data_IF_280323194139
#
_entry.id   IF_280323194139
#
_cell.length_a   1.000
_cell.length_b   1.000
_cell.length_c   1.000
_cell.angle_alpha   90.00
_cell.angle_beta   90.00
_cell.angle_gamma   90.00
#
_symmetry.space_group_name_H-M   'P 1'
#
loop_
_entity.id
_entity.type
_entity.pdbx_description
1 polymer ?
#
# COMPACT_ATOMS: atom_id res chain seq x y z
N UNK A 1 -16.97 -22.43 -23.81
CA UNK A 1 -16.71 -21.64 -24.91
C UNK A 1 -16.53 -20.16 -24.25
N UNK A 2 -17.02 -19.82 -22.90
CA UNK A 2 -16.99 -18.34 -22.35
C UNK A 2 -15.36 -18.18 -21.98
N UNK A 3 -14.90 -19.46 -20.77
CA UNK A 3 -13.80 -19.09 -20.33
C UNK A 3 -12.37 -19.20 -21.22
N UNK A 4 -12.57 -19.30 -22.26
CA UNK A 4 -11.69 -18.85 -23.46
C UNK A 4 -11.33 -17.72 -23.61
N UNK A 5 -12.26 -16.84 -23.69
CA UNK A 5 -12.78 -15.24 -24.19
C UNK A 5 -12.31 -14.76 -22.72
N UNK A 6 -12.03 -15.08 -21.64
CA UNK A 6 -12.05 -14.15 -20.33
C UNK A 6 -10.26 -14.60 -19.92
N UNK A 7 -10.18 -15.15 -20.29
CA UNK A 7 -8.56 -15.79 -19.90
C UNK A 7 -7.99 -14.84 -20.79
N UNK A 8 -7.97 -15.45 -22.24
CA UNK A 8 -7.83 -14.00 -23.40
C UNK A 8 -7.83 -12.47 -23.03
N UNK A 9 -8.51 -12.08 -22.46
CA UNK A 9 -8.68 -11.10 -21.73
C UNK A 9 -7.92 -9.97 -21.02
N UNK A 10 -7.81 -11.13 -20.17
CA UNK A 10 -7.27 -10.96 -18.68
C UNK A 10 -5.50 -10.63 -19.33
N UNK A 11 -5.25 -12.13 -20.23
CA UNK A 11 -3.77 -12.02 -20.46
C UNK A 11 -3.50 -10.20 -21.68
N UNK A 12 -4.47 -10.01 -22.44
CA UNK A 12 -4.22 -8.69 -23.02
C UNK A 12 -4.01 -7.69 -22.32
N UNK A 13 -4.93 -7.74 -21.13
CA UNK A 13 -4.82 -6.41 -20.20
C UNK A 13 -3.35 -6.49 -19.17
N UNK A 14 -3.22 -7.73 -18.81
CA UNK A 14 -1.45 -7.53 -17.83
C UNK A 14 -0.26 -7.20 -18.98
N UNK A 15 -0.68 -7.51 -20.20
CA UNK A 15 -0.04 -7.78 -21.31
C UNK A 15 0.38 -5.62 -21.67
N UNK A 16 -0.72 -5.35 -21.31
CA UNK A 16 -0.71 -3.86 -21.94
C UNK A 16 -0.10 -2.69 -21.26
N UNK A 17 -0.36 -2.89 -19.50
CA UNK A 17 0.25 -2.68 -18.74
C UNK A 17 1.70 -3.48 -18.66
N UNK A 18 2.25 -3.92 -18.58
CA UNK A 18 3.17 -4.59 -18.42
C UNK A 18 4.40 -3.75 -19.67
N UNK A 19 3.41 -3.46 -20.50
CA UNK A 19 4.28 -2.97 -21.78
C UNK A 19 4.58 -1.43 -21.11
N UNK A 20 3.72 -0.69 -20.45
CA UNK A 20 4.19 0.74 -19.65
C UNK A 20 5.11 0.80 -18.71
N UNK A 21 5.73 -0.74 -18.52
CA UNK A 21 6.59 -0.63 -17.00
C UNK A 21 7.95 -0.66 -17.56
N UNK A 22 9.07 -0.07 -16.40
CA UNK A 22 10.49 0.20 -16.26
C UNK A 22 11.20 -1.14 -16.78
N UNK A 23 9.87 -2.65 -16.27
CA UNK A 23 10.15 -4.18 -16.64
C UNK A 23 10.31 -4.02 -18.23
N UNK A 24 9.63 -3.97 -18.64
CA UNK A 24 9.73 -4.34 -19.95
C UNK A 24 10.56 -3.12 -20.81
N UNK A 25 10.61 -1.99 -20.55
CA UNK A 25 12.39 -1.40 -21.44
C UNK A 25 13.15 -2.07 -20.76
N UNK A 26 13.28 -3.00 -19.34
CA UNK A 26 14.56 -3.54 -19.12
C UNK A 26 14.62 -4.93 -20.35
N UNK A 27 13.65 -5.34 -20.27
CA UNK A 27 13.62 -6.87 -20.54
C UNK A 27 13.64 -6.95 -22.40
N UNK A 28 13.07 -5.59 -22.71
CA UNK A 28 13.69 -5.09 -24.15
C UNK A 28 15.12 -4.97 -24.59
N UNK A 29 15.82 -4.08 -23.58
CA UNK A 29 17.17 -3.76 -23.49
C UNK A 29 17.79 -5.53 -23.60
N UNK A 30 17.61 -6.19 -22.86
CA UNK A 30 18.62 -7.25 -22.63
C UNK A 30 18.37 -8.40 -23.48
N UNK A 31 16.66 -8.27 -24.27
CA UNK A 31 16.67 -9.01 -25.35
C UNK A 31 17.57 -8.45 -26.88
N UNK A 32 17.62 -7.07 -26.51
CA UNK A 32 18.64 -6.67 -27.59
C UNK A 32 20.12 -6.87 -27.56
N UNK A 33 20.48 -6.88 -26.27
CA UNK A 33 21.24 -6.98 -25.91
C UNK A 33 21.92 -8.50 -26.29
N UNK A 34 21.48 -9.50 -25.90
CA UNK A 34 21.68 -10.85 -26.22
C UNK A 34 21.84 -11.53 -27.57
N UNK A 35 21.21 -10.03 -28.65
CA UNK A 35 21.42 -10.42 -29.94
C UNK A 35 23.19 -10.72 -30.74
N UNK A 36 24.21 -9.81 -29.96
CA UNK A 36 25.06 -9.87 -29.71
C UNK A 36 25.88 -11.01 -29.30
N UNK A 37 25.65 -12.03 -28.78
CA UNK A 37 26.14 -13.24 -28.15
C UNK A 37 26.07 -14.36 -29.31
N UNK A 38 27.37 -14.86 -29.75
CA UNK A 38 27.55 -16.21 -30.95
C UNK A 38 26.36 -17.12 -31.09
N UNK A 39 25.56 -17.34 -29.48
CA UNK A 39 24.80 -18.17 -29.13
C UNK A 39 23.78 -18.27 -29.96
N UNK A 40 23.26 -16.55 -30.27
CA UNK A 40 22.00 -16.73 -30.81
C UNK A 40 21.46 -16.72 -32.79
N UNK A 41 21.34 -17.84 -33.47
CA UNK A 41 21.33 -17.66 -34.56
C UNK A 41 20.30 -17.02 -34.99
N UNK A 42 20.02 -16.34 -35.88
CA UNK A 42 19.07 -15.65 -36.91
C UNK A 42 17.75 -16.82 -37.52
N UNK A 43 18.34 -18.05 -37.64
CA UNK A 43 17.20 -19.05 -37.82
C UNK A 43 16.50 -19.45 -36.85
N UNK A 44 17.04 -19.18 -35.39
CA UNK A 44 16.11 -19.57 -34.44
C UNK A 44 16.43 -18.67 -33.68
N UNK A 45 16.06 -17.63 -33.95
CA UNK A 45 16.11 -16.30 -33.28
C UNK A 45 14.79 -16.16 -31.77
N UNK A 46 13.69 -16.57 -32.32
CA UNK A 46 12.92 -16.17 -31.17
C UNK A 46 12.88 -17.59 -30.27
N UNK A 47 13.43 -19.00 -30.43
CA UNK A 47 13.40 -19.67 -29.51
C UNK A 47 14.79 -19.52 -28.80
N UNK A 48 15.94 -18.80 -29.36
CA UNK A 48 16.99 -18.61 -28.34
C UNK A 48 17.05 -17.28 -27.63
N UNK A 49 16.85 -16.23 -28.24
CA UNK A 49 16.59 -15.07 -27.35
C UNK A 49 15.47 -15.23 -26.23
N UNK A 50 14.70 -16.64 -26.46
CA UNK A 50 13.33 -16.72 -25.17
C UNK A 50 14.18 -17.61 -24.34
N UNK A 51 15.40 -18.75 -24.84
CA UNK A 51 15.66 -19.59 -23.59
C UNK A 51 16.92 -18.95 -23.03
N UNK A 52 17.28 -17.51 -24.17
CA UNK A 52 18.43 -16.88 -22.88
C UNK A 52 17.56 -16.02 -22.31
N UNK A 53 16.70 -15.47 -21.77
CA UNK A 53 15.57 -15.14 -21.22
C UNK A 53 15.19 -15.76 -19.89
N UNK A 54 14.90 -17.02 -20.23
CA UNK A 54 14.51 -18.02 -19.14
C UNK A 54 16.31 -18.37 -18.07
N UNK A 55 17.04 -18.60 -18.87
CA UNK A 55 18.23 -18.84 -18.31
C UNK A 55 18.89 -18.02 -17.34
N UNK A 56 19.16 -16.59 -17.95
CA UNK A 56 19.27 -15.22 -17.08
C UNK A 56 18.04 -14.76 -16.48
N UNK A 57 17.41 -15.42 -15.84
CA UNK A 57 16.43 -15.48 -14.58
C UNK A 57 14.95 -14.07 -15.09
N UNK A 58 15.20 -13.82 -16.46
CA UNK A 58 13.89 -12.86 -16.55
C UNK A 58 12.80 -13.16 -16.80
N UNK A 59 12.57 -14.74 -16.90
CA UNK A 59 11.42 -15.29 -16.54
C UNK A 59 10.82 -15.33 -15.63
N UNK A 60 11.68 -16.03 -14.80
CA UNK A 60 11.22 -15.38 -13.05
C UNK A 60 10.57 -14.03 -12.52
N UNK A 61 11.69 -13.06 -12.81
CA UNK A 61 11.35 -11.81 -13.15
C UNK A 61 9.96 -11.30 -13.73
N UNK A 62 9.45 -11.81 -14.88
CA UNK A 62 8.33 -11.42 -15.71
C UNK A 62 7.16 -12.42 -15.09
N UNK A 63 7.08 -13.52 -14.37
CA UNK A 63 6.26 -13.92 -13.75
C UNK A 63 5.70 -13.66 -12.51
N UNK A 64 7.07 -13.20 -11.54
CA UNK A 64 6.60 -12.24 -10.26
C UNK A 64 5.82 -10.95 -10.89
N UNK A 65 6.45 -10.19 -11.40
CA UNK A 65 5.18 -9.16 -12.02
C UNK A 65 3.90 -9.82 -12.59
N UNK A 66 3.87 -10.58 -13.28
CA UNK A 66 2.62 -11.29 -13.73
C UNK A 66 2.05 -11.50 -12.42
N UNK A 67 2.23 -12.29 -11.31
CA UNK A 67 1.54 -12.77 -10.07
C UNK A 67 1.05 -11.72 -9.31
N UNK A 68 1.90 -10.38 -9.51
CA UNK A 68 1.63 -9.05 -8.85
C UNK A 68 0.12 -8.70 -9.00
N UNK A 69 0.63 -8.25 -10.54
CA UNK A 69 -0.93 -8.22 -11.09
C UNK A 69 -2.31 -9.11 -10.94
N UNK A 70 -1.83 -9.72 -11.25
CA UNK A 70 -2.88 -11.00 -10.49
C UNK A 70 -3.36 -10.68 -9.19
N UNK A 71 -2.84 -10.38 -8.45
CA UNK A 71 -3.24 -10.52 -6.96
C UNK A 71 -3.27 -8.97 -6.33
N UNK A 72 -2.34 -8.31 -7.12
CA UNK A 72 -3.14 -6.71 -6.24
C UNK A 72 -3.97 -5.60 -6.47
N UNK A 73 -4.67 -6.59 -7.93
CA UNK A 73 -5.90 -6.13 -8.63
C UNK A 73 -7.28 -7.08 -8.35
N UNK A 74 -8.24 -6.29 -8.28
CA UNK A 74 -9.40 -6.92 -7.53
C UNK A 74 -10.01 -7.15 -9.17
N UNK A 75 -10.70 -8.62 -9.24
CA UNK A 75 -11.18 -8.60 -10.46
C UNK A 75 -11.81 -7.44 -11.42
N UNK A 76 -11.34 -7.64 -12.45
CA UNK A 76 -11.63 -6.49 -13.39
C UNK A 76 -13.09 -5.97 -13.55
N UNK A 77 -13.15 -4.69 -13.07
CA UNK A 77 -14.35 -3.66 -13.36
C UNK A 77 -14.24 -4.13 -14.88
N UNK A 78 -15.01 -4.42 -15.47
CA UNK A 78 -15.13 -4.67 -17.05
C UNK A 78 -14.37 -3.07 -17.52
N UNK A 79 -13.40 -3.55 -18.76
CA UNK A 79 -12.42 -1.95 -18.91
C UNK A 79 -13.41 -0.93 -19.85
N UNK A 80 -15.12 -1.05 -20.12
CA UNK A 80 -16.12 -0.25 -20.62
C UNK A 80 -16.88 0.00 -19.49
N UNK A 81 -16.86 -0.16 -18.09
CA UNK A 81 -17.51 0.24 -16.89
C UNK A 81 -17.61 1.72 -16.70
N UNK A 82 -18.62 2.58 -16.89
CA UNK A 82 -18.11 3.96 -16.43
C UNK A 82 -17.82 4.10 -15.20
N UNK A 83 -17.27 5.34 -15.05
CA UNK A 83 -16.07 5.35 -13.47
C UNK A 83 -17.41 5.10 -12.19
N UNK A 84 -18.68 5.74 -12.15
CA UNK A 84 -19.32 5.49 -11.42
C UNK A 84 -19.47 4.30 -10.96
N UNK A 85 -19.16 3.17 -11.70
CA UNK A 85 -19.25 1.34 -11.19
C UNK A 85 -17.91 0.96 -10.40
N UNK A 86 -17.16 1.92 -10.75
CA UNK A 86 -15.94 1.66 -10.03
C UNK A 86 -15.88 2.27 -8.55
N UNK A 87 -16.96 3.22 -8.13
CA UNK A 87 -17.46 3.75 -6.77
C UNK A 87 -18.06 2.76 -5.59
N UNK A 88 -18.10 2.68 -4.48
CA UNK A 88 -19.18 1.76 -3.99
C UNK A 88 -20.39 1.58 -4.41
N UNK A 89 -21.12 0.57 -4.43
CA UNK A 89 -22.18 -0.14 -5.25
C UNK A 89 -23.29 0.54 -4.31
N UNK A 90 -23.26 0.29 -3.20
CA UNK A 90 -24.47 0.67 -2.33
C UNK A 90 -24.24 2.44 -2.25
N UNK A 91 -25.42 3.13 -2.36
CA UNK A 91 -25.70 4.16 -2.29
C UNK A 91 -25.73 4.94 -1.18
N UNK A 92 -26.59 4.62 0.03
CA UNK A 92 -25.96 5.03 1.46
C UNK A 92 -25.08 4.83 1.63
N UNK A 93 -23.84 4.06 1.16
CA UNK A 93 -22.41 3.60 1.78
C UNK A 93 -21.46 5.11 1.13
N UNK A 94 -22.05 5.27 -0.26
CA UNK A 94 -21.50 6.08 -1.38
C UNK A 94 -21.82 7.26 -0.26
N UNK A 95 -23.00 7.66 -0.28
CA UNK A 95 -23.14 9.33 0.44
C UNK A 95 -22.52 9.37 1.90
N UNK A 96 -22.56 8.29 2.88
CA UNK A 96 -21.85 8.25 3.64
C UNK A 96 -20.15 8.93 3.65
N UNK A 97 -19.46 7.70 2.66
CA UNK A 97 -18.20 8.02 2.74
C UNK A 97 -17.91 9.39 1.98
N UNK A 98 -18.96 9.90 1.15
CA UNK A 98 -18.46 11.39 -0.09
C UNK A 98 -18.70 12.51 1.49
N UNK A 99 -19.53 11.85 2.35
CA UNK A 99 -20.07 12.77 3.48
C UNK A 99 -18.70 12.91 4.42
N UNK A 100 -18.25 12.34 4.77
CA UNK A 100 -16.75 11.99 5.41
C UNK A 100 -15.70 12.70 4.95
N UNK A 101 -15.10 12.02 3.70
CA UNK A 101 -14.56 12.97 2.70
C UNK A 101 -14.53 14.05 2.55
N UNK A 102 -15.91 14.99 2.86
CA UNK A 102 -16.29 16.34 2.47
C UNK A 102 -15.91 16.43 3.87
N UNK A 103 -16.12 16.53 5.21
CA UNK A 103 -15.72 16.70 6.48
C UNK A 103 -14.09 16.52 7.04
N UNK A 104 -13.25 15.80 6.61
CA UNK A 104 -12.43 15.68 6.83
C UNK A 104 -11.35 16.66 5.78
N UNK A 105 -11.84 16.97 4.66
CA UNK A 105 -11.40 18.28 3.89
C UNK A 105 -11.31 19.42 4.71
N UNK A 106 -12.65 19.44 4.71
CA UNK A 106 -13.16 20.56 4.96
C UNK A 106 -12.24 21.40 6.83
N UNK A 107 -12.01 20.34 7.90
CA UNK A 107 -11.43 19.51 8.85
C UNK A 107 -9.99 20.81 8.35
N UNK A 108 -9.10 19.96 7.71
CA UNK A 108 -7.95 20.36 6.90
C UNK A 108 -8.00 21.76 7.01
N UNK A 109 -8.85 22.26 5.47
CA UNK A 109 -8.92 24.10 4.88
C UNK A 109 -8.80 24.70 6.31
N UNK A 110 -10.10 24.08 7.70
CA UNK A 110 -10.40 25.41 8.19
C UNK A 110 -8.74 25.36 9.26
N UNK A 111 -8.57 24.41 9.19
CA UNK A 111 -6.91 24.34 10.39
C UNK A 111 -5.92 25.21 9.61
N UNK A 112 -5.67 25.11 8.39
CA UNK A 112 -4.87 26.18 7.06
C UNK A 112 -5.42 27.20 7.49
N UNK A 113 -6.63 27.93 7.30
CA UNK A 113 -7.24 29.18 7.82
C UNK A 113 -7.31 29.64 9.17
N UNK A 114 -7.19 28.62 10.49
CA UNK A 114 -7.15 29.46 11.63
C UNK A 114 -5.72 29.29 11.90
N UNK A 115 -5.02 28.44 11.51
CA UNK A 115 -3.13 28.57 11.98
C UNK A 115 -2.48 29.59 11.30
N UNK A 116 -2.76 30.50 10.09
CA UNK A 116 -2.29 30.68 9.23
C UNK A 116 -1.36 30.33 8.22
N UNK A 117 -1.26 28.82 8.24
CA UNK A 117 -0.46 28.30 7.69
C UNK A 117 -0.80 27.48 6.55
N UNK A 118 0.05 27.86 5.17
CA UNK A 118 -0.54 27.40 4.14
C UNK A 118 -0.25 25.97 3.85
N UNK A 119 -1.50 25.13 2.91
CA UNK A 119 -1.46 24.14 2.65
C UNK A 119 -0.20 23.38 2.17
N UNK A 120 0.34 24.43 1.09
CA UNK A 120 1.74 23.93 0.31
C UNK A 120 2.65 25.55 0.84
N UNK A 121 4.28 25.75 0.93
CA UNK A 121 4.88 26.59 0.56
C UNK A 121 6.34 25.93 0.27
N UNK A 122 6.86 27.06 -0.43
CA UNK A 122 8.26 26.79 -0.77
C UNK A 122 8.63 27.00 0.61
N UNK A 123 10.11 26.26 1.34
CA UNK A 123 10.85 27.01 1.93
C UNK A 123 11.81 27.78 1.72
N UNK A 124 12.30 28.46 2.59
CA UNK A 124 13.31 29.46 2.82
C UNK A 124 14.55 28.72 2.52
N UNK A 125 15.66 29.56 2.08
CA UNK A 125 16.82 28.61 1.80
C UNK A 125 17.21 28.25 3.55
N UNK A 126 17.27 29.13 4.12
CA UNK A 126 17.42 28.38 5.29
C UNK A 126 17.28 27.24 6.02
N UNK A 127 15.60 27.16 6.13
CA UNK A 127 14.78 26.00 6.45
C UNK A 127 15.60 24.58 5.11
N UNK A 128 15.65 25.19 4.18
CA UNK A 128 15.88 23.97 3.42
C UNK A 128 17.64 23.23 3.75
N UNK A 129 18.51 24.31 3.89
CA UNK A 129 19.93 23.54 4.23
C UNK A 129 19.31 22.77 5.66
N UNK A 130 19.00 23.57 6.75
CA UNK A 130 19.09 22.90 8.34
C UNK A 130 17.88 21.19 8.15
N UNK A 131 16.97 21.25 7.37
CA UNK A 131 16.14 20.03 7.41
C UNK A 131 17.26 18.94 6.52
N UNK A 132 17.77 19.21 5.41
CA UNK A 132 18.65 18.67 4.80
C UNK A 132 20.36 18.48 5.74
N UNK A 133 20.80 19.06 6.66
CA UNK A 133 21.32 18.37 7.55
C UNK A 133 21.03 17.69 8.32
N UNK A 134 19.68 17.62 8.97
CA UNK A 134 19.39 16.70 9.94
C UNK A 134 18.61 15.84 9.32
N UNK A 135 18.23 15.27 8.35
CA UNK A 135 17.60 14.52 7.33
C UNK A 135 17.89 13.32 8.44
N UNK A 136 18.92 12.61 8.57
CA UNK A 136 19.16 11.26 9.70
C UNK A 136 18.52 11.29 11.39
N UNK A 137 18.38 12.68 11.21
CA UNK A 137 18.09 13.54 12.75
C UNK A 137 17.09 13.86 13.21
N UNK A 138 15.54 13.80 11.91
CA UNK A 138 14.60 14.59 12.22
C UNK A 138 13.58 14.13 13.50
N UNK A 139 14.25 13.37 14.16
CA UNK A 139 13.54 12.88 15.60
C UNK A 139 13.86 13.65 16.64
N UNK A 140 14.88 14.44 16.57
CA UNK A 140 15.60 15.19 17.56
C UNK A 140 14.95 16.82 17.30
N UNK A 141 14.64 16.68 16.25
CA UNK A 141 13.71 18.34 16.54
C UNK A 141 12.24 18.09 17.03
N UNK A 142 12.07 19.28 18.10
CA UNK A 142 10.75 19.28 18.37
C UNK A 142 9.93 20.40 18.10
N UNK A 143 9.41 20.37 17.07
CA UNK A 143 8.51 21.34 16.84
C UNK A 143 7.24 21.73 17.69
N UNK A 144 7.16 22.75 17.72
CA UNK A 144 5.86 22.98 18.52
C UNK A 144 4.73 22.88 18.28
N UNK A 145 4.08 21.78 17.84
CA UNK A 145 2.72 21.30 17.61
C UNK A 145 1.44 21.34 18.67
N UNK A 146 1.01 22.05 19.16
CA UNK A 146 0.14 22.34 20.44
C UNK A 146 -0.68 23.01 19.72
N UNK A 147 -0.90 23.56 18.59
CA UNK A 147 -2.02 24.10 17.97
C UNK A 147 -2.25 23.55 17.15
N UNK A 148 -1.53 22.27 16.29
CA UNK A 148 -1.48 20.98 15.19
C UNK A 148 -3.32 20.40 15.58
N UNK A 149 -4.04 20.25 15.67
CA UNK A 149 -5.17 19.26 15.93
C UNK A 149 -5.15 18.05 14.77
N UNK A 150 -6.11 17.23 15.11
CA UNK A 150 -6.09 16.03 14.34
C UNK A 150 -7.16 16.35 13.59
N UNK A 151 -7.25 15.97 12.37
CA UNK A 151 -8.27 16.19 11.58
C UNK A 151 -9.60 16.02 11.48
N UNK A 152 -9.69 14.96 12.49
CA UNK A 152 -10.83 14.53 13.10
C UNK A 152 -10.57 13.37 14.28
N UNK A 153 -11.55 13.36 15.04
CA UNK A 153 -11.87 12.83 16.20
C UNK A 153 -11.73 11.03 16.14
N UNK A 154 -11.28 9.84 16.79
CA UNK A 154 -11.71 9.14 16.67
C UNK A 154 -13.69 8.78 16.89
N UNK A 155 -13.60 9.40 17.41
CA UNK A 155 -15.11 9.69 18.22
C UNK A 155 -16.69 10.01 17.10
N UNK A 156 -15.92 11.06 16.05
CA UNK A 156 -16.69 11.20 15.19
C UNK A 156 -16.64 10.29 14.07
N UNK A 157 -15.67 9.77 13.69
CA UNK A 157 -15.66 8.66 13.18
C UNK A 157 -16.79 7.43 13.01
N UNK A 158 -16.35 6.57 14.67
CA UNK A 158 -17.38 6.12 15.01
C UNK A 158 -18.93 6.49 15.23
N UNK A 159 -19.37 7.89 15.02
CA UNK A 159 -20.71 8.54 14.67
C UNK A 159 -21.11 8.37 13.45
N UNK A 160 -20.01 8.27 12.67
CA UNK A 160 -20.34 8.17 11.08
C UNK A 160 -20.77 6.74 10.87
N UNK A 161 -20.36 5.68 11.31
CA UNK A 161 -20.32 4.11 11.52
C UNK A 161 -21.55 3.76 12.29
N UNK A 162 -21.99 3.95 13.26
CA UNK A 162 -23.43 4.00 14.06
C UNK A 162 -24.47 4.42 13.22
N UNK A 163 -24.15 5.67 12.41
CA UNK A 163 -24.94 6.21 11.65
C UNK A 163 -25.40 5.52 10.04
N UNK A 164 -24.94 4.48 9.97
CA UNK A 164 -24.92 3.64 8.84
C UNK A 164 -26.57 3.27 9.29
N UNK A 165 -27.30 2.69 7.74
CA UNK A 165 -28.75 2.73 7.71
C UNK A 165 -28.87 2.00 6.43
N UNK A 166 -29.17 0.55 6.36
CA UNK A 166 -28.90 -0.25 5.38
C UNK A 166 -30.56 -0.07 5.20
N UNK A 167 -31.02 0.66 4.16
CA UNK A 167 -32.47 0.82 3.64
C UNK A 167 -33.20 -0.68 3.49
N UNK A 168 -32.47 -1.89 3.18
CA UNK A 168 -33.32 -3.05 3.02
C UNK A 168 -33.12 -3.81 4.04
N UNK A 169 -32.27 -3.41 5.22
CA UNK A 169 -32.98 -3.63 6.95
C UNK A 169 -33.90 -2.78 7.69
N UNK A 170 -34.05 -1.86 7.36
CA UNK A 170 -34.36 -0.75 8.13
C UNK A 170 -36.22 -1.05 7.63
N UNK A 171 -36.25 -1.83 6.99
CA UNK A 171 -38.17 -2.21 6.78
C UNK A 171 -38.51 -2.83 7.89
N UNK A 172 -38.04 -3.45 9.18
CA UNK A 172 -38.68 -4.40 9.93
C UNK A 172 -38.87 -3.37 11.16
N UNK A 173 -40.18 -3.05 11.07
CA UNK A 173 -40.96 -2.75 12.97
C UNK A 173 -40.66 -2.91 13.94
N UNK A 174 -39.87 -4.74 13.72
CA UNK A 174 -40.31 -5.87 14.63
C UNK A 174 -38.78 -5.25 15.28
N UNK A 175 -38.87 -4.68 16.51
CA UNK A 175 -37.23 -4.40 16.82
C UNK A 175 -37.03 -5.82 17.60
N UNK A 176 -37.34 -6.79 17.67
CA UNK A 176 -37.51 -8.21 18.50
C UNK A 176 -36.12 -8.89 18.34
N UNK A 177 -35.86 -9.29 16.57
CA UNK A 177 -35.58 -10.58 16.74
C UNK A 177 -33.84 -10.58 15.35
N UNK A 178 -34.00 -9.58 14.79
CA UNK A 178 -32.76 -8.98 14.18
C UNK A 178 -31.98 -7.64 14.35
N UNK A 179 -31.91 -7.29 16.22
CA UNK A 179 -30.80 -6.21 16.23
C UNK A 179 -29.51 -7.11 16.32
N UNK A 180 -28.81 -6.91 15.58
CA UNK A 180 -27.26 -6.94 15.52
C UNK A 180 -27.17 -6.48 17.09
N UNK A 181 -26.37 -7.37 17.50
CA UNK A 181 -26.10 -6.75 18.65
C UNK A 181 -24.68 -5.92 19.39
N UNK A 182 -24.65 -5.41 18.22
CA UNK A 182 -23.25 -4.48 17.99
C UNK A 182 -23.99 -2.52 18.00
N UNK A 183 -23.31 -1.74 17.88
CA UNK A 183 -23.60 -0.04 17.44
C UNK A 183 -23.77 0.13 16.21
N UNK A 184 -22.64 -0.90 15.44
CA UNK A 184 -22.50 -0.40 13.86
C UNK A 184 -23.65 -1.45 13.30
N UNK A 185 -24.84 -1.40 12.93
CA UNK A 185 -25.64 -2.02 12.19
C UNK A 185 -25.15 -2.37 10.37
N UNK A 186 -24.12 -2.44 10.27
CA UNK A 186 -23.52 -2.62 9.07
C UNK A 186 -23.56 -4.19 8.84
N UNK A 187 -24.22 -4.88 7.98
CA UNK A 187 -23.82 -6.54 7.73
C UNK A 187 -22.66 -6.93 6.87
N UNK A 188 -21.55 -7.43 7.00
CA UNK A 188 -20.67 -7.92 6.67
C UNK A 188 -20.50 -9.06 6.35
N UNK A 189 -20.40 -9.68 4.62
CA UNK A 189 -20.07 -10.57 4.76
C UNK A 189 -18.79 -12.19 5.33
N UNK A 190 -18.94 -12.38 6.05
CA UNK A 190 -17.62 -12.72 7.05
C UNK A 190 -17.83 -14.38 6.76
N UNK A 191 -16.86 -14.96 6.03
CA UNK A 191 -16.55 -16.50 6.82
C UNK A 191 -17.01 -17.18 7.40
N UNK A 192 -17.81 -18.08 6.95
CA UNK A 192 -17.94 -19.37 8.28
C UNK A 192 -17.03 -20.12 8.55
N UNK A 193 -16.49 -21.00 9.79
CA UNK A 193 -15.68 -21.79 10.33
C UNK A 193 -15.40 -23.06 9.39
N UNK A 194 -16.51 -23.59 8.57
CA UNK A 194 -15.78 -24.31 7.52
C UNK A 194 -14.76 -23.21 6.57
N UNK A 195 -15.54 -22.57 5.77
CA UNK A 195 -14.77 -21.96 4.93
C UNK A 195 -13.58 -21.01 5.09
N UNK A 196 -13.46 -20.84 6.43
CA UNK A 196 -12.03 -20.12 7.36
C UNK A 196 -11.29 -21.38 7.53
N UNK A 197 -11.46 -22.78 7.53
CA UNK A 197 -10.92 -23.52 7.73
C UNK A 197 -10.38 -24.03 6.32
N UNK A 198 -11.09 -24.24 5.54
CA UNK A 198 -11.11 -24.09 3.99
C UNK A 198 -9.39 -23.17 3.33
N UNK A 199 -9.85 -21.75 3.94
CA UNK A 199 -8.88 -20.79 3.56
C UNK A 199 -7.78 -20.49 4.36
N UNK A 200 -7.33 -21.56 5.33
CA UNK A 200 -6.27 -21.13 6.60
C UNK A 200 -5.74 -22.37 6.87
N UNK A 201 -5.72 -23.49 5.44
CA UNK A 201 -5.89 -24.83 6.02
C UNK A 201 -4.62 -25.20 6.46
N UNK A 202 -3.23 -24.10 6.50
CA UNK A 202 -1.59 -24.08 6.14
C UNK A 202 -1.20 -23.90 8.20
N UNK A 203 -2.74 -23.26 8.57
CA UNK A 203 -2.62 -23.06 10.10
C UNK A 203 -3.44 -24.10 10.83
N UNK A 204 -3.63 -25.39 10.03
CA UNK A 204 -4.17 -26.71 10.71
C UNK A 204 -3.36 -27.02 11.66
N UNK A 205 -3.55 -27.66 12.36
CA UNK A 205 -3.18 -28.33 13.82
C UNK A 205 -1.90 -29.78 13.14
N UNK A 206 -2.27 -30.04 11.82
CA UNK A 206 -1.37 -31.13 11.04
C UNK A 206 -0.24 -30.48 10.59
N UNK A 207 0.05 -29.01 10.73
CA UNK A 207 0.91 -28.44 10.23
C UNK A 207 1.85 -27.46 10.99
N UNK A 208 3.13 -28.01 11.37
CA UNK A 208 3.97 -27.09 12.34
C UNK A 208 4.34 -25.57 11.74
N UNK A 209 4.07 -24.68 13.02
CA UNK A 209 4.19 -23.36 12.55
C UNK A 209 5.35 -22.36 13.36
N UNK A 210 6.06 -21.80 12.71
CA UNK A 210 6.81 -20.48 13.51
C UNK A 210 6.24 -19.42 14.40
N UNK A 211 6.77 -19.70 15.80
CA UNK A 211 6.31 -18.78 16.48
C UNK A 211 5.28 -19.62 17.78
N UNK A 212 4.90 -20.62 17.55
CA UNK A 212 3.73 -21.67 17.96
C UNK A 212 4.50 -23.10 18.21
N UNK A 213 5.49 -23.42 17.50
CA UNK A 213 5.59 -25.29 17.23
C UNK A 213 7.61 -25.10 17.82
N UNK A 214 8.17 -24.14 18.09
CA UNK A 214 9.70 -23.40 18.14
C UNK A 214 9.80 -23.00 19.25
N UNK A 215 8.67 -23.24 20.11
CA UNK A 215 8.68 -22.71 21.64
C UNK A 215 8.87 -23.83 22.84
N UNK A 216 8.40 -24.83 22.58
CA UNK A 216 8.36 -26.18 22.80
C UNK A 216 9.36 -27.12 23.27
N UNK A 217 9.51 -28.06 24.05
CA UNK A 217 10.25 -28.68 25.35
C UNK A 217 10.89 -29.73 23.70
N UNK A 218 10.22 -29.63 22.44
CA UNK A 218 11.00 -30.89 21.28
C UNK A 218 11.81 -29.92 20.87
N UNK A 219 13.04 -30.59 20.22
CA UNK A 219 14.60 -30.24 19.75
C UNK A 219 14.02 -29.11 19.13
N UNK A 220 14.32 -27.59 19.25
CA UNK A 220 13.83 -26.68 18.90
C UNK A 220 14.73 -26.83 17.41
N UNK A 221 15.86 -27.06 17.24
CA UNK A 221 16.95 -27.30 16.04
C UNK A 221 16.26 -28.13 14.81
N UNK A 222 15.25 -28.81 14.90
CA UNK A 222 15.21 -29.78 13.88
C UNK A 222 13.77 -28.91 13.14
N UNK A 223 12.38 -28.73 13.56
CA UNK A 223 11.72 -27.66 12.58
C UNK A 223 12.10 -26.75 12.16
N UNK A 224 12.65 -25.42 12.74
CA UNK A 224 13.22 -24.57 12.91
C UNK A 224 14.09 -24.08 11.61
N UNK A 225 15.49 -25.11 12.08
CA UNK A 225 16.40 -25.70 10.98
C UNK A 225 16.11 -26.16 9.52
N UNK A 226 15.14 -26.82 9.69
CA UNK A 226 14.83 -27.19 8.24
C UNK A 226 13.85 -26.17 7.86
N UNK A 227 13.13 -25.87 7.95
CA UNK A 227 11.59 -24.51 7.52
C UNK A 227 12.80 -23.21 7.83
N UNK A 228 13.50 -22.62 7.58
CA UNK A 228 14.86 -21.86 7.49
C UNK A 228 15.78 -22.06 6.46
N UNK A 229 16.39 -23.76 6.30
CA UNK A 229 16.55 -24.11 5.27
C UNK A 229 15.38 -24.03 3.64
N UNK A 230 14.42 -24.03 3.71
CA UNK A 230 13.39 -24.00 2.67
C UNK A 230 13.05 -22.80 2.17
N UNK A 231 13.31 -21.87 3.62
CA UNK A 231 12.89 -20.44 3.56
C UNK A 231 14.13 -19.85 2.57
N UNK A 232 15.23 -20.54 3.01
CA UNK A 232 16.83 -19.76 2.50
C UNK A 232 16.96 -20.11 0.59
N UNK A 233 15.95 -21.64 0.38
CA UNK A 233 15.79 -21.86 -1.01
C UNK A 233 14.64 -20.82 -1.73
N UNK A 234 13.85 -20.69 -1.09
CA UNK A 234 12.65 -19.96 -2.08
C UNK A 234 13.62 -18.55 -2.11
N UNK A 235 14.11 -17.63 -1.24
CA UNK A 235 14.54 -16.72 -1.24
C UNK A 235 15.65 -16.58 -2.34
N UNK A 236 16.21 -17.57 -2.65
CA UNK A 236 17.32 -17.79 -3.62
C UNK A 236 16.83 -17.92 -5.08
N UNK A 237 15.33 -18.58 -5.04
CA UNK A 237 15.09 -18.69 -6.36
C UNK A 237 14.28 -17.69 -6.59
N UNK A 238 14.34 -16.59 -5.91
CA UNK A 238 13.58 -15.18 -6.33
C UNK A 238 11.93 -15.55 -6.80
N UNK A 239 11.22 -16.13 -6.37
CA UNK A 239 9.90 -16.56 -6.17
C UNK A 239 9.26 -16.06 -5.37
N UNK A 240 8.00 -15.01 -6.15
CA UNK A 240 7.25 -14.32 -5.47
C UNK A 240 6.12 -14.88 -4.85
N UNK A 241 5.63 -15.98 -5.72
CA UNK A 241 4.32 -16.87 -4.90
C UNK A 241 4.54 -18.15 -3.91
N UNK A 242 5.95 -18.14 -3.85
CA UNK A 242 6.66 -19.37 -3.14
C UNK A 242 6.74 -18.79 -1.75
N UNK A 243 7.18 -17.88 -1.80
CA UNK A 243 7.80 -16.97 -0.57
C UNK A 243 6.13 -16.39 0.33
N UNK A 244 5.25 -16.24 -0.71
CA UNK A 244 3.60 -15.81 -0.21
C UNK A 244 3.41 -17.09 0.71
N UNK A 245 3.11 -17.94 -0.51
CA UNK A 245 2.60 -19.60 0.33
C UNK A 245 3.64 -20.22 1.64
N UNK A 246 5.20 -20.01 1.52
CA UNK A 246 5.78 -20.42 2.89
C UNK A 246 5.56 -19.54 3.79
N UNK A 247 5.12 -18.16 3.55
CA UNK A 247 5.18 -17.18 4.63
C UNK A 247 3.74 -17.40 5.41
N UNK A 248 2.66 -18.41 4.79
CA UNK A 248 1.75 -18.83 5.74
C UNK A 248 1.69 -19.38 6.79
N UNK A 249 2.76 -19.91 7.14
CA UNK A 249 3.39 -20.81 8.18
C UNK A 249 4.34 -20.20 9.31
N UNK A 250 4.40 -18.53 9.07
CA UNK A 250 5.03 -18.06 9.97
C UNK A 250 6.86 -17.74 8.83
N UNK A 251 7.02 -16.51 9.50
CA UNK A 251 8.71 -15.85 8.84
C UNK A 251 9.66 -15.79 9.50
N UNK A 252 10.33 -16.52 9.56
CA UNK A 252 11.36 -16.07 10.12
C UNK A 252 12.31 -15.31 10.12
N UNK A 253 13.01 -14.60 11.56
CA UNK A 253 13.56 -12.87 11.97
C UNK A 253 14.66 -12.63 10.82
N UNK A 254 15.34 -13.63 10.72
CA UNK A 254 16.82 -13.03 9.77
C UNK A 254 16.44 -13.59 8.54
N UNK A 255 15.10 -13.98 7.50
CA UNK A 255 14.61 -13.94 6.13
C UNK A 255 13.53 -13.19 6.22
N UNK A 256 13.01 -12.48 7.23
CA UNK A 256 11.60 -11.54 7.10
C UNK A 256 11.53 -10.57 5.61
N UNK A 257 13.01 -9.42 5.88
CA UNK A 257 13.47 -8.48 4.98
C UNK A 257 13.21 -8.93 3.28
N UNK A 258 14.08 -10.02 2.96
CA UNK A 258 14.00 -10.76 1.79
C UNK A 258 12.37 -11.66 1.27
N UNK A 259 11.87 -12.06 2.30
CA UNK A 259 10.58 -12.81 2.11
C UNK A 259 9.80 -11.59 1.54
N UNK A 260 9.76 -10.26 2.44
CA UNK A 260 8.76 -9.62 2.48
C UNK A 260 8.79 -8.90 1.47
N UNK A 261 9.79 -8.14 0.98
CA UNK A 261 10.71 -7.75 -0.65
C UNK A 261 9.54 -8.57 -1.50
N UNK A 262 9.87 -9.58 -1.50
CA UNK A 262 9.65 -10.62 -2.57
C UNK A 262 8.09 -10.82 -3.01
N UNK A 263 7.95 -11.14 -1.63
CA UNK A 263 5.86 -10.75 -1.30
C UNK A 263 5.46 -9.66 -2.39
N UNK A 264 6.30 -8.69 -1.79
CA UNK A 264 5.22 -7.46 -2.43
C UNK A 264 5.67 -6.79 -3.41
N UNK A 265 6.92 -7.72 -4.09
CA UNK A 265 7.81 -7.35 -4.91
C UNK A 265 8.38 -5.43 -5.28
N UNK A 266 9.01 -5.61 -3.97
CA UNK A 266 9.84 -4.24 -3.82
C UNK A 266 11.54 -4.49 -4.24
N UNK A 267 11.63 -3.46 -5.17
CA UNK A 267 13.21 -3.64 -5.31
C UNK A 267 13.96 -2.61 -5.14
N UNK A 268 15.20 -2.46 -4.79
CA UNK A 268 15.92 -1.37 -4.83
C UNK A 268 16.85 -0.68 -6.30
N UNK A 269 16.06 -0.58 -7.48
CA UNK A 269 16.76 -0.67 -8.76
C UNK A 269 17.37 0.67 -8.13
N UNK A 270 18.11 1.38 -9.03
CA UNK A 270 18.72 2.60 -8.96
C UNK A 270 17.78 3.56 -9.51
N UNK A 271 16.97 3.57 -10.76
CA UNK A 271 15.55 4.59 -10.73
C UNK A 271 14.97 4.26 -9.57
N UNK A 272 15.00 3.47 -8.35
CA UNK A 272 13.64 3.21 -7.31
C UNK A 272 14.68 4.36 -6.28
N UNK A 273 15.67 4.19 -6.21
CA UNK A 273 17.02 4.93 -5.72
C UNK A 273 16.57 6.41 -5.72
N UNK A 274 16.57 6.58 -7.15
CA UNK A 274 16.66 7.83 -7.35
C UNK A 274 15.31 8.80 -7.17
N UNK A 275 14.60 8.12 -7.56
CA UNK A 275 12.96 8.53 -7.13
C UNK A 275 12.61 8.66 -5.84
N UNK A 276 13.35 8.30 -4.99
CA UNK A 276 13.28 8.18 -3.42
C UNK A 276 13.91 9.43 -3.40
N UNK A 277 15.33 9.92 -3.64
CA UNK A 277 16.23 11.07 -3.45
C UNK A 277 15.21 12.39 -4.07
N UNK A 278 14.51 12.23 -4.88
CA UNK A 278 13.47 13.32 -6.11
C UNK A 278 12.21 13.55 -4.78
N UNK A 279 11.78 12.91 -4.12
CA UNK A 279 10.75 13.00 -3.43
C UNK A 279 11.43 13.72 -2.28
N UNK A 280 12.45 12.90 -2.03
CA UNK A 280 13.53 14.22 -0.56
C UNK A 280 13.19 15.24 -0.80
N UNK A 281 14.06 15.60 -2.20
CA UNK A 281 14.39 16.91 -2.15
C UNK A 281 12.83 17.89 -2.68
N UNK A 282 11.67 17.10 -2.88
CA UNK A 282 10.40 17.47 -3.01
C UNK A 282 9.98 18.06 -1.48
N UNK A 283 9.76 16.87 -0.44
CA UNK A 283 10.37 17.24 1.18
C UNK A 283 11.29 18.55 1.68
N UNK A 284 12.36 18.45 1.21
CA UNK A 284 13.42 19.71 1.88
C UNK A 284 12.95 21.09 1.14
N UNK A 285 12.47 20.75 -0.18
CA UNK A 285 11.96 22.40 -0.99
C UNK A 285 10.40 22.64 -0.61
N UNK A 286 9.98 22.15 0.10
CA UNK A 286 8.51 22.70 -0.02
C UNK A 286 7.69 21.90 1.03
N UNK A 287 7.31 23.04 2.33
CA UNK A 287 6.54 22.61 3.59
C UNK A 287 4.88 22.29 3.26
N UNK A 288 4.65 21.17 3.09
CA UNK A 288 3.12 20.64 3.69
C UNK A 288 2.58 20.61 4.60
N UNK A 289 1.45 21.34 5.15
CA UNK A 289 0.46 21.01 5.82
C UNK A 289 0.87 19.99 6.44
N UNK A 290 0.32 18.86 5.83
CA UNK A 290 0.07 17.84 6.43
C UNK A 290 1.61 17.14 7.08
N UNK A 291 2.70 17.77 6.86
CA UNK A 291 4.19 17.61 7.41
C UNK A 291 3.84 17.77 8.64
N UNK A 292 3.06 18.64 9.48
CA UNK A 292 3.00 18.65 10.80
C UNK A 292 2.06 17.37 11.40
N UNK A 293 0.97 17.43 10.80
CA UNK A 293 0.33 15.89 11.07
C UNK A 293 0.92 14.94 11.35
N UNK A 294 1.79 14.33 10.25
CA UNK A 294 2.35 13.72 10.23
C UNK A 294 3.66 13.64 11.64
N UNK A 295 4.33 14.71 11.77
CA UNK A 295 5.29 14.66 13.25
C UNK A 295 4.29 14.43 13.86
N UNK A 296 3.12 14.93 14.15
CA UNK A 296 2.37 14.95 15.49
C UNK A 296 2.15 13.77 15.50
N UNK A 297 1.73 12.95 14.77
CA UNK A 297 1.18 11.12 14.79
C UNK A 297 2.26 10.70 15.33
N UNK A 298 3.67 10.83 14.59
CA UNK A 298 4.77 9.33 15.16
C UNK A 298 5.00 9.86 16.65
N UNK A 299 5.04 11.43 17.23
CA UNK A 299 5.26 11.64 18.38
C UNK A 299 4.01 11.03 19.42
N UNK A 300 3.31 11.12 18.94
CA UNK A 300 1.83 10.78 19.55
C UNK A 300 1.76 9.13 20.06
N UNK A 301 2.32 8.38 18.69
CA UNK A 301 1.71 6.80 18.90
C UNK A 301 3.32 5.89 18.90
N UNK A 302 4.21 6.69 18.13
CA UNK A 302 5.73 5.68 18.44
C UNK A 302 6.55 6.03 19.40
N UNK A 303 6.75 7.73 19.88
CA UNK A 303 7.16 8.22 20.98
C UNK A 303 6.98 7.89 22.38
N UNK A 304 5.75 7.95 22.37
CA UNK A 304 4.90 7.29 23.22
C UNK A 304 5.20 6.51 24.54
N UNK A 305 5.76 5.29 23.65
CA UNK A 305 6.29 4.18 24.47
C UNK A 305 7.64 4.38 25.19
N UNK A 306 7.58 3.46 26.54
CA UNK A 306 8.46 3.72 27.19
C UNK A 306 9.76 3.15 27.13
N UNK A 307 9.66 2.22 25.99
CA UNK A 307 11.04 1.65 25.46
C UNK A 307 11.23 2.46 24.09
N UNK A 308 12.09 3.91 24.18
CA UNK A 308 12.55 4.24 23.42
C UNK A 308 12.68 3.83 21.88
N UNK A 309 11.84 4.02 21.27
CA UNK A 309 11.59 3.66 19.44
C UNK A 309 12.83 4.28 18.67
N UNK A 310 13.98 3.71 18.45
CA UNK A 310 15.05 4.22 17.61
C UNK A 310 15.22 3.95 16.23
N UNK A 311 13.60 3.45 15.82
CA UNK A 311 12.86 4.33 14.64
C UNK A 311 12.30 5.39 14.05
N UNK A 312 12.40 6.36 14.94
CA UNK A 312 11.21 7.27 14.54
C UNK A 312 11.72 8.34 13.66
N UNK A 313 13.18 8.13 12.88
CA UNK A 313 13.56 8.88 11.69
C UNK A 313 13.15 8.80 10.83
N UNK A 314 13.02 7.26 10.53
CA UNK A 314 12.51 6.36 9.52
C UNK A 314 11.22 6.63 9.35
N UNK A 315 10.52 6.90 10.29
CA UNK A 315 8.96 7.08 10.33
C UNK A 315 8.72 8.25 9.08
N UNK A 316 9.62 9.37 9.69
CA UNK A 316 9.74 10.44 9.03
C UNK A 316 9.92 10.54 7.72
N UNK A 317 11.25 9.53 7.53
CA UNK A 317 12.03 9.72 6.33
C UNK A 317 10.78 9.03 5.04
N UNK A 318 10.01 8.18 5.47
CA UNK A 318 9.39 7.01 5.07
C UNK A 318 7.90 8.26 4.39
N UNK A 319 7.00 8.84 5.71
CA UNK A 319 6.14 9.40 5.57
C UNK A 319 5.75 10.67 4.48
N UNK A 320 6.96 11.49 5.05
CA UNK A 320 7.20 12.64 4.44
C UNK A 320 7.38 12.84 2.79
N UNK A 321 7.51 11.43 2.33
CA UNK A 321 7.88 11.36 0.69
C UNK A 321 7.20 10.47 0.36
N UNK A 322 6.51 9.52 1.14
CA UNK A 322 5.46 8.77 0.94
C UNK A 322 4.30 9.98 0.35
N UNK A 323 4.00 11.50 1.14
CA UNK A 323 2.71 12.40 1.27
C UNK A 323 3.19 12.96 -0.17
N UNK A 324 4.52 13.12 -0.80
CA UNK A 324 4.45 13.87 -2.01
C UNK A 324 4.33 12.74 -3.00
N UNK A 325 4.63 11.22 -3.08
CA UNK A 325 4.44 10.34 -4.11
C UNK A 325 3.18 10.18 -5.05
N UNK A 326 3.16 10.91 -6.00
CA UNK A 326 1.90 10.92 -6.88
C UNK A 326 1.25 9.59 -7.74
N UNK A 327 2.47 8.68 -7.86
CA UNK A 327 2.40 7.66 -8.21
C UNK A 327 1.18 6.64 -7.20
N UNK A 328 1.05 7.13 -5.92
CA UNK A 328 -0.19 6.62 -4.70
C UNK A 328 -1.42 6.99 -5.39
N UNK A 329 -1.86 7.72 -6.70
CA UNK A 329 -2.86 8.69 -7.09
C UNK A 329 -3.41 7.10 -8.27
N UNK A 330 -2.29 6.25 -8.43
CA UNK A 330 -3.04 5.12 -9.66
C UNK A 330 -4.05 4.49 -8.70
N UNK A 331 -3.84 4.34 -7.06
CA UNK A 331 -4.32 3.23 -6.23
C UNK A 331 -6.06 4.04 -6.44
N UNK A 332 -6.55 4.97 -6.47
CA UNK A 332 -7.93 5.64 -6.80
C UNK A 332 -8.15 5.33 -7.89
N UNK A 333 -7.71 4.59 -9.26
CA UNK A 333 -8.34 4.12 -10.32
C UNK A 333 -8.99 2.43 -9.72
N UNK A 334 -8.90 2.23 -8.78
CA UNK A 334 -9.41 0.60 -8.49
C UNK A 334 -9.98 0.58 -7.27
N UNK A 335 -10.60 1.98 -6.72
CA UNK A 335 -10.88 1.73 -5.31
C UNK A 335 -12.29 2.76 -5.23
N UNK A 336 -13.02 2.84 -4.39
CA UNK A 336 -13.92 3.96 -4.55
C UNK A 336 -14.04 5.21 -3.46
N UNK A 337 -12.44 5.34 -2.97
CA UNK A 337 -12.14 6.63 -2.48
C UNK A 337 -11.84 7.56 -3.87
N UNK A 338 -11.89 8.73 -3.43
CA UNK A 338 -11.89 9.91 -4.05
C UNK A 338 -10.70 10.91 -3.29
N UNK A 339 -9.62 11.71 -4.21
CA UNK A 339 -8.64 11.93 -3.58
C UNK A 339 -8.55 13.04 -3.31
N UNK A 340 -8.32 13.68 -2.06
CA UNK A 340 -8.87 14.91 -1.75
C UNK A 340 -8.41 16.17 -2.65
N UNK A 341 -9.08 17.00 -3.19
CA UNK A 341 -8.43 18.33 -3.84
C UNK A 341 -8.15 19.28 -3.04
N UNK A 342 -7.57 20.25 -2.96
CA UNK A 342 -7.37 21.53 -2.63
C UNK A 342 -7.13 22.58 -3.09
N UNK A 343 -7.76 23.57 -2.62
CA UNK A 343 -7.48 25.63 -3.39
C UNK A 343 -5.66 25.69 -2.85
N UNK A 344 -4.84 26.24 -3.87
CA UNK A 344 -3.71 26.56 -3.55
C UNK A 344 -3.77 28.34 -3.63
N UNK A 345 -4.67 28.65 -4.01
CA UNK A 345 -5.57 29.98 -3.11
C UNK A 345 -6.64 30.20 -3.72
N UNK A 346 -7.38 30.27 -2.40
CA UNK A 346 -8.75 30.65 -2.10
C UNK A 346 -9.96 31.30 -3.15
N UNK A 347 -10.44 30.69 -4.05
CA UNK A 347 -11.67 31.42 -4.76
C UNK A 347 -11.63 31.13 -5.80
N UNK A 348 -10.61 30.00 -6.60
CA UNK A 348 -10.69 29.62 -7.72
C UNK A 348 -10.88 27.99 -8.06
N UNK A 349 -12.26 28.21 -8.39
CA UNK A 349 -12.64 26.93 -8.36
C UNK A 349 -12.21 25.28 -9.41
N UNK A 350 -11.95 26.36 -10.58
CA UNK A 350 -10.94 25.83 -11.95
C UNK A 350 -9.69 25.17 -11.53
N UNK A 351 -9.16 25.53 -10.45
CA UNK A 351 -7.55 25.46 -10.00
C UNK A 351 -7.31 24.74 -8.63
N UNK A 352 -8.49 23.58 -8.93
CA UNK A 352 -7.85 22.64 -7.57
C UNK A 352 -7.26 21.52 -7.64
N UNK A 353 -5.97 21.31 -7.09
CA UNK A 353 -5.28 20.37 -7.34
C UNK A 353 -5.32 19.36 -6.22
N UNK A 354 -4.64 18.10 -6.58
CA UNK A 354 -4.66 16.92 -5.28
C UNK A 354 -3.46 17.06 -4.28
N UNK A 355 -4.62 17.07 -3.05
CA UNK A 355 -3.43 17.70 -1.70
C UNK A 355 -3.80 16.53 -0.80
N UNK A 356 -2.80 16.13 -0.02
CA UNK A 356 -1.64 15.79 -0.83
C UNK A 356 -1.20 15.69 -2.05
N UNK A 357 -0.11 15.80 -2.20
CA UNK A 357 0.53 15.34 -3.96
C UNK A 357 0.24 13.31 -3.99
N UNK A 358 0.31 13.06 -2.89
CA UNK A 358 -0.29 11.42 -2.94
C UNK A 358 -1.92 11.19 -2.68
N UNK A 359 -2.81 12.03 -2.74
CA UNK A 359 -3.61 11.83 -2.22
C UNK A 359 -4.48 11.47 -1.31
N UNK A 360 -3.53 11.25 0.00
CA UNK A 360 -3.84 10.24 1.20
C UNK A 360 -3.77 11.46 2.42
N UNK A 361 -4.44 11.68 2.95
CA UNK A 361 -4.94 12.45 4.08
C UNK A 361 -4.41 11.88 5.27
N UNK A 362 -3.07 11.90 6.20
CA UNK A 362 -2.70 11.53 7.47
C UNK A 362 -3.43 11.50 7.99
N UNK A 363 -4.04 10.11 8.59
CA UNK A 363 -5.01 9.43 9.72
C UNK A 363 -4.23 9.79 10.92
N UNK A 364 -5.05 9.70 12.20
CA UNK A 364 -4.45 9.43 13.34
C UNK A 364 -4.08 8.04 13.55
N UNK A 365 -2.94 7.61 14.16
CA UNK A 365 -2.55 6.54 14.14
C UNK A 365 -2.31 5.31 12.82
N UNK A 366 -1.82 5.94 11.70
CA UNK A 366 -1.47 5.57 10.80
C UNK A 366 -0.86 4.21 10.00
N UNK A 367 0.07 3.89 11.76
CA UNK A 367 1.28 3.11 12.01
C UNK A 367 0.57 1.84 12.41
N UNK A 368 -0.61 2.19 13.42
CA UNK A 368 -0.64 0.89 14.23
C UNK A 368 -1.21 -0.35 13.69
N UNK A 369 -1.04 -0.61 12.22
CA UNK A 369 -1.37 -1.89 12.02
C UNK A 369 0.20 -2.65 11.99
N UNK A 370 0.40 -3.45 12.82
CA UNK A 370 1.41 -4.31 13.01
C UNK A 370 0.76 -5.35 13.60
#
# INVERSE_FOLDING_TARGET
>A
MEDGSEFSQSVAQIVQRLRGSSLHSQLERQAKDCLHRPEIKLESLKEDVRNFLKTSGWEKKLQNAVYRELHVQLPTCRPKAPAEHLKEPLAYMRKAQASWEKRVLKSLNSMSTELEVPLARKRPAAEQKELANKWNEMGTDEPDLSRFRPVYAPKDFLEVLISLRNPNHDSCEDVSTRSHWGLIQVPLNVRDVPQLRKAYSELSLSMGQLGIDDVGNIHPDLFEGDYVHVGKKVVAEQDSAAAQQYSRRGCPTGLRADLWALILNSTNQPQDVMHYEQLKAGVIQHGLLVDNLVYKDVKLTASNDDYYFVFEDFLYQVLLCFSRDTAVLEHFKYNSATPPKSFVHVGDEERAVVYPPNGELPFRRSHQFQ
#
